data_IF_455747540053
#
_entry.id   IF_455747540053
#
_cell.length_a   1.000
_cell.length_b   1.000
_cell.length_c   1.000
_cell.angle_alpha   90.00
_cell.angle_beta   90.00
_cell.angle_gamma   90.00
#
_symmetry.space_group_name_H-M   'P 1'
#
loop_
_entity.id
_entity.type
_entity.pdbx_description
1 polymer ?
#
# COMPACT_ATOMS: atom_id res chain seq x y z
N UNK A 1 -31.92 58.31 10.30
CA UNK A 1 -31.67 58.58 9.18
C UNK A 1 -30.47 57.73 8.74
N UNK A 2 -30.33 56.55 8.58
CA UNK A 2 -28.93 55.65 8.22
C UNK A 2 -28.62 55.54 6.70
N UNK A 3 -27.21 56.50 6.64
CA UNK A 3 -26.31 56.70 5.30
C UNK A 3 -25.35 55.55 5.41
N UNK A 4 -26.33 54.04 4.44
CA UNK A 4 -25.81 52.85 4.07
C UNK A 4 -24.27 53.51 3.18
N UNK A 5 -23.12 53.51 2.97
CA UNK A 5 -22.01 54.06 1.74
C UNK A 5 -21.81 52.71 1.03
N UNK A 6 -22.08 52.29 -0.23
CA UNK A 6 -21.99 51.28 -0.83
C UNK A 6 -20.69 51.34 -1.26
N UNK A 7 -19.65 50.22 -0.63
CA UNK A 7 -18.31 50.04 -1.05
C UNK A 7 -18.55 49.30 -3.02
N UNK A 8 -18.07 50.41 -3.23
CA UNK A 8 -18.41 49.91 -4.76
C UNK A 8 -16.89 49.27 -4.47
N UNK A 9 -16.54 47.85 -5.09
CA UNK A 9 -15.99 47.32 -5.32
C UNK A 9 -15.33 47.54 -6.83
N UNK A 10 -14.33 48.27 -6.87
CA UNK A 10 -14.41 48.15 -8.32
C UNK A 10 -13.16 47.13 -8.78
N UNK A 11 -13.77 46.89 -9.51
CA UNK A 11 -12.83 45.14 -9.82
C UNK A 11 -12.01 45.69 -11.25
N UNK A 12 -10.80 46.20 -10.77
CA UNK A 12 -9.94 45.91 -11.79
C UNK A 12 -9.18 45.64 -12.73
N UNK A 13 -10.09 45.03 -13.94
CA UNK A 13 -9.60 43.58 -14.35
C UNK A 13 -8.13 44.46 -15.29
N UNK A 14 -7.40 44.03 -14.72
CA UNK A 14 -5.66 43.77 -14.98
C UNK A 14 -5.68 42.45 -16.17
N UNK A 15 -5.65 42.47 -17.52
CA UNK A 15 -5.24 41.63 -18.47
C UNK A 15 -3.74 41.59 -18.67
N UNK A 16 -3.47 40.10 -18.05
CA UNK A 16 -1.82 40.22 -18.07
C UNK A 16 -1.77 38.25 -18.81
N UNK A 17 -1.61 38.71 -19.93
CA UNK A 17 -1.85 37.67 -20.87
C UNK A 17 -0.76 36.50 -20.46
N UNK A 18 0.56 37.19 -19.92
CA UNK A 18 1.46 35.35 -19.84
C UNK A 18 1.12 34.97 -18.33
N UNK A 19 0.18 35.37 -17.36
CA UNK A 19 -0.45 34.74 -16.33
C UNK A 19 -1.26 34.00 -16.76
N UNK A 20 -2.43 34.65 -17.49
CA UNK A 20 -3.07 33.96 -18.49
C UNK A 20 -3.09 32.38 -19.71
N UNK A 21 -2.21 32.58 -20.16
CA UNK A 21 -1.10 31.44 -20.45
C UNK A 21 -1.17 30.48 -19.66
N UNK A 22 -0.36 31.39 -18.60
CA UNK A 22 0.30 30.35 -17.65
C UNK A 22 -0.82 29.46 -16.58
N UNK A 23 -2.10 29.96 -16.26
CA UNK A 23 -2.95 29.48 -16.16
C UNK A 23 -3.92 28.51 -16.90
N UNK A 24 -4.12 28.58 -17.91
CA UNK A 24 -4.27 27.99 -19.46
C UNK A 24 -3.71 26.51 -19.69
N UNK A 25 -2.53 26.83 -19.38
CA UNK A 25 -1.05 25.53 -19.37
C UNK A 25 -1.55 24.58 -18.30
N UNK A 26 -1.43 25.33 -16.66
CA UNK A 26 -2.03 24.31 -15.92
C UNK A 26 -3.41 24.16 -15.66
N UNK A 27 -4.46 24.54 -16.09
CA UNK A 27 -5.32 24.05 -16.35
C UNK A 27 -5.26 22.73 -16.84
N UNK A 28 -5.16 22.45 -18.10
CA UNK A 28 -4.82 21.31 -18.95
C UNK A 28 -4.61 20.55 -18.60
N UNK A 29 -2.89 20.74 -17.49
CA UNK A 29 -2.03 19.72 -17.03
C UNK A 29 -2.86 19.40 -15.57
N UNK A 30 -3.29 20.02 -15.17
CA UNK A 30 -4.23 19.53 -14.22
C UNK A 30 -5.33 18.49 -14.21
N UNK A 31 -6.22 19.20 -15.14
CA UNK A 31 -7.44 18.37 -15.96
C UNK A 31 -6.59 17.08 -16.78
N UNK A 32 -5.57 16.82 -17.04
CA UNK A 32 -4.78 15.77 -17.88
C UNK A 32 -4.59 14.39 -16.18
N UNK A 33 -3.72 15.38 -15.19
CA UNK A 33 -3.43 14.96 -14.00
C UNK A 33 -4.87 14.41 -13.38
N UNK A 34 -5.74 14.73 -13.13
CA UNK A 34 -6.83 14.58 -12.78
C UNK A 34 -7.56 13.36 -13.68
N UNK A 35 -7.75 13.15 -14.61
CA UNK A 35 -7.70 12.05 -15.47
C UNK A 35 -6.73 10.97 -14.84
N UNK A 36 -5.31 11.04 -15.22
CA UNK A 36 -4.42 9.92 -14.47
C UNK A 36 -4.80 9.49 -12.90
N UNK A 37 -5.20 10.44 -12.21
CA UNK A 37 -5.48 10.44 -10.78
C UNK A 37 -6.75 9.17 -10.34
N UNK A 38 -7.62 9.17 -11.55
CA UNK A 38 -9.04 8.37 -11.95
C UNK A 38 -8.86 7.20 -12.23
N UNK A 39 -7.87 7.41 -13.64
CA UNK A 39 -7.12 6.18 -13.74
C UNK A 39 -6.16 5.46 -13.20
N UNK A 40 -5.47 5.77 -11.98
CA UNK A 40 -4.55 5.08 -10.97
C UNK A 40 -5.54 4.64 -10.29
N UNK A 41 -6.95 4.90 -9.50
CA UNK A 41 -7.81 4.61 -8.62
C UNK A 41 -8.69 3.49 -9.47
N UNK A 42 -8.58 3.67 -10.55
CA UNK A 42 -9.28 2.37 -11.33
C UNK A 42 -8.62 0.78 -11.46
N UNK A 43 -7.19 1.35 -11.51
CA UNK A 43 -6.40 0.13 -11.50
C UNK A 43 -5.98 -0.59 -10.09
N UNK A 44 -5.76 0.35 -8.94
CA UNK A 44 -6.55 -0.14 -7.83
C UNK A 44 -7.29 -1.05 -7.40
N UNK A 45 -8.74 -0.76 -7.87
CA UNK A 45 -10.15 -1.08 -7.80
C UNK A 45 -9.63 -2.68 -8.30
N UNK A 46 -9.50 -2.66 -9.62
CA UNK A 46 -9.18 -4.11 -10.49
C UNK A 46 -8.31 -4.81 -9.83
N UNK A 47 -7.45 -4.37 -9.29
CA UNK A 47 -6.30 -5.34 -8.14
C UNK A 47 -6.91 -5.57 -6.96
N UNK A 48 -7.34 -5.08 -6.22
CA UNK A 48 -8.59 -5.09 -4.90
C UNK A 48 -9.30 -6.67 -5.25
N UNK A 49 -10.12 -6.17 -6.24
CA UNK A 49 -11.21 -7.00 -7.00
C UNK A 49 -10.97 -7.87 -7.44
N UNK A 50 -9.88 -8.26 -7.99
CA UNK A 50 -9.05 -9.61 -8.37
C UNK A 50 -8.86 -10.64 -7.33
N UNK A 51 -8.10 -10.14 -6.22
CA UNK A 51 -7.57 -10.75 -4.98
C UNK A 51 -8.38 -10.79 -4.26
N UNK A 52 -9.57 -10.57 -4.23
CA UNK A 52 -11.03 -10.80 -3.26
C UNK A 52 -11.55 -11.94 -3.93
N UNK A 53 -12.01 -11.84 -5.62
CA UNK A 53 -12.15 -13.32 -6.31
C UNK A 53 -11.60 -14.35 -5.94
N UNK A 54 -9.78 -14.33 -6.05
CA UNK A 54 -9.07 -15.25 -5.41
C UNK A 54 -8.82 -15.76 -4.52
N UNK A 55 -9.31 -15.27 -3.41
CA UNK A 55 -9.42 -15.71 -1.90
C UNK A 55 -10.68 -16.39 -1.61
N UNK A 56 -11.82 -16.11 -2.58
CA UNK A 56 -12.77 -16.85 -2.60
C UNK A 56 -12.89 -18.34 -2.93
N UNK A 57 -11.89 -18.77 -3.76
CA UNK A 57 -11.32 -19.92 -4.23
C UNK A 57 -11.19 -20.89 -3.08
N UNK A 58 -11.50 -21.83 -3.57
CA UNK A 58 -10.96 -23.48 -2.55
C UNK A 58 -9.50 -23.08 -2.31
N UNK A 59 -8.74 -23.48 -1.31
CA UNK A 59 -7.26 -23.43 -0.92
C UNK A 59 -6.65 -24.50 -1.39
N UNK A 60 -6.00 -24.67 -1.71
CA UNK A 60 -5.48 -25.43 -3.26
C UNK A 60 -3.45 -26.10 -2.65
N UNK A 61 -3.41 -26.76 -3.27
CA UNK A 61 -1.23 -27.14 -2.86
C UNK A 61 -0.85 -25.82 -4.02
N UNK A 62 0.19 -25.61 -3.36
CA UNK A 62 1.16 -24.55 -4.00
C UNK A 62 1.97 -25.50 -5.35
N UNK A 63 2.18 -25.10 -6.07
CA UNK A 63 2.83 -25.66 -7.03
C UNK A 63 3.79 -24.25 -8.22
N UNK A 64 4.36 -24.78 -9.04
CA UNK A 64 5.27 -24.00 -9.94
C UNK A 64 3.86 -23.01 -10.88
N UNK A 65 3.30 -23.34 -10.57
CA UNK A 65 1.88 -22.72 -11.80
C UNK A 65 1.11 -21.82 -11.11
N UNK A 66 0.97 -21.82 -9.43
CA UNK A 66 0.42 -21.02 -8.71
C UNK A 66 0.38 -19.77 -8.56
N UNK A 67 -0.83 -19.01 -9.65
CA UNK A 67 -0.68 -17.77 -9.58
C UNK A 67 -0.52 -17.04 -8.38
N UNK A 68 0.34 -15.45 -8.41
CA UNK A 68 0.29 -14.69 -7.51
C UNK A 68 -0.78 -14.22 -7.00
N UNK A 69 -0.84 -14.32 -5.33
CA UNK A 69 -2.56 -14.23 -4.47
C UNK A 69 -3.96 -15.59 -4.40
N UNK A 70 -2.69 -16.63 -5.09
CA UNK A 70 -3.95 -17.54 -4.86
C UNK A 70 -4.13 -18.18 -3.36
N UNK A 71 -5.12 -18.83 -2.99
CA UNK A 71 -5.30 -19.39 -1.29
C UNK A 71 -4.43 -20.82 -1.79
N UNK A 72 -3.36 -20.54 -1.08
CA UNK A 72 -2.58 -22.11 -0.46
C UNK A 72 -2.69 -22.72 0.50
N UNK A 73 -3.01 -24.16 0.82
CA UNK A 73 -2.84 -24.45 1.62
C UNK A 73 -1.56 -25.57 2.02
N UNK A 74 -0.46 -24.94 2.93
CA UNK A 74 0.67 -25.96 3.13
C UNK A 74 0.82 -26.73 4.49
N UNK A 75 1.46 -28.02 5.08
CA UNK A 75 1.67 -28.70 5.91
C UNK A 75 2.68 -28.77 6.42
N UNK A 76 3.75 -28.57 7.49
CA UNK A 76 4.72 -29.22 7.48
C UNK A 76 5.33 -27.69 9.10
N UNK A 77 6.48 -27.34 8.64
CA UNK A 77 6.98 -26.83 10.04
C UNK A 77 7.54 -25.37 9.54
N UNK A 78 7.36 -24.54 10.79
CA UNK A 78 8.27 -23.15 10.75
C UNK A 78 9.64 -23.92 11.08
N UNK A 79 10.93 -22.98 10.64
CA UNK A 79 12.29 -23.05 11.03
C UNK A 79 12.59 -21.86 11.53
N UNK A 80 12.36 -21.81 13.43
CA UNK A 80 12.27 -20.82 13.86
C UNK A 80 13.78 -20.03 14.25
N UNK A 81 14.77 -21.01 13.81
CA UNK A 81 15.82 -20.24 13.04
C UNK A 81 16.28 -19.36 12.36
N UNK A 82 15.11 -19.07 11.14
CA UNK A 82 15.72 -18.51 9.87
C UNK A 82 14.22 -17.78 9.75
N UNK A 83 14.76 -16.77 10.13
CA UNK A 83 13.72 -15.60 10.03
C UNK A 83 14.67 -14.52 10.10
N UNK A 84 13.68 -13.68 9.25
CA UNK A 84 14.56 -12.24 8.26
C UNK A 84 13.44 -11.28 8.72
N UNK A 85 14.01 -9.98 9.07
CA UNK A 85 13.20 -9.42 9.07
C UNK A 85 13.33 -7.68 8.25
N UNK A 86 11.92 -7.74 7.49
CA UNK A 86 12.26 -6.98 6.36
C UNK A 86 12.50 -5.61 6.64
N UNK A 87 13.13 -4.35 6.82
CA UNK A 87 12.80 -2.91 7.40
C UNK A 87 11.84 -2.39 6.01
N UNK A 88 12.37 -0.89 6.96
CA UNK A 88 11.79 0.44 6.01
C UNK A 88 9.98 0.26 5.93
N UNK A 89 9.50 -1.18 6.74
CA UNK A 89 8.08 -1.26 6.73
C UNK A 89 7.39 0.30 7.25
N UNK A 90 6.33 0.76 5.91
CA UNK A 90 5.87 1.16 7.26
C UNK A 90 3.87 1.19 7.12
N UNK A 91 3.77 0.54 8.28
CA UNK A 91 2.03 0.40 8.63
C UNK A 91 1.50 1.28 9.20
N UNK A 92 0.43 2.05 8.84
CA UNK A 92 -0.27 2.89 9.20
C UNK A 92 0.08 3.81 9.91
N UNK A 93 1.48 4.32 9.14
CA UNK A 93 2.11 5.69 9.42
C UNK A 93 3.24 5.37 10.35
N UNK A 94 3.49 4.27 10.99
CA UNK A 94 4.14 3.54 12.17
C UNK A 94 5.38 2.93 10.97
N UNK A 95 6.56 2.74 10.96
CA UNK A 95 8.07 2.84 10.85
C UNK A 95 7.82 1.08 11.94
N UNK A 96 8.42 0.00 10.90
CA UNK A 96 9.15 -1.21 11.10
C UNK A 96 9.63 -2.20 10.41
N UNK A 97 9.04 -3.41 10.62
CA UNK A 97 9.82 -5.02 10.17
C UNK A 97 8.24 -5.85 10.22
N UNK A 98 8.53 -5.67 8.88
CA UNK A 98 7.85 -7.04 8.32
C UNK A 98 8.25 -8.50 8.31
N UNK A 99 8.13 -9.00 9.30
CA UNK A 99 8.73 -11.19 10.08
C UNK A 99 8.59 -12.02 8.65
N UNK A 100 9.55 -12.47 8.40
CA UNK A 100 9.65 -13.32 7.55
C UNK A 100 9.96 -15.15 7.84
N UNK A 101 9.58 -15.70 7.94
CA UNK A 101 10.03 -16.84 8.83
C UNK A 101 9.92 -18.22 7.76
N UNK A 102 11.29 -19.24 7.19
CA UNK A 102 11.12 -19.85 6.11
C UNK A 102 9.98 -21.00 7.07
N UNK A 103 9.44 -21.50 6.15
CA UNK A 103 8.15 -22.69 6.63
C UNK A 103 8.61 -23.42 5.25
N UNK A 104 8.89 -25.17 6.03
CA UNK A 104 9.44 -26.48 5.58
C UNK A 104 8.06 -27.10 4.75
N UNK A 105 7.56 -27.09 3.75
CA UNK A 105 6.50 -28.38 3.32
C UNK A 105 6.75 -29.51 3.20
N UNK A 106 5.89 -30.31 4.09
CA UNK A 106 6.09 -31.47 3.95
C UNK A 106 5.82 -32.29 2.21
N UNK A 107 4.89 -31.93 1.61
CA UNK A 107 4.42 -32.24 -0.02
C UNK A 107 5.87 -31.43 -0.72
N UNK A 108 6.20 -30.59 -0.80
CA UNK A 108 7.02 -29.99 -1.84
C UNK A 108 8.38 -29.96 -1.75
N UNK A 109 8.59 -30.37 -0.24
CA UNK A 109 9.70 -30.73 0.11
C UNK A 109 11.02 -29.42 0.46
N UNK A 110 10.15 -28.42 0.07
CA UNK A 110 11.01 -27.26 0.18
C UNK A 110 10.82 -25.68 0.68
N UNK A 111 11.30 -25.21 1.36
CA UNK A 111 11.10 -23.97 1.89
C UNK A 111 10.35 -22.83 1.36
N UNK A 112 9.47 -22.54 2.02
CA UNK A 112 8.88 -21.29 1.33
C UNK A 112 8.68 -20.01 2.71
N UNK A 113 9.25 -19.23 2.06
CA UNK A 113 8.90 -17.84 2.70
C UNK A 113 7.78 -17.21 3.24
N UNK A 114 7.34 -17.41 4.34
CA UNK A 114 6.11 -16.98 4.94
C UNK A 114 6.30 -15.59 5.78
N UNK A 115 5.41 -14.66 5.43
CA UNK A 115 5.21 -13.64 5.53
C UNK A 115 4.51 -13.65 7.04
N UNK A 116 4.81 -13.16 8.25
CA UNK A 116 3.84 -13.50 9.95
C UNK A 116 3.28 -12.48 10.23
N UNK A 117 3.36 -10.82 9.69
CA UNK A 117 3.28 -9.80 9.62
C UNK A 117 3.98 -8.41 9.97
N UNK A 118 3.34 -7.68 10.62
CA UNK A 118 4.56 -6.45 11.03
C UNK A 118 4.53 -6.15 12.38
N UNK A 119 6.03 -5.71 12.87
CA UNK A 119 6.26 -5.52 14.03
C UNK A 119 6.77 -3.78 14.17
N UNK A 120 6.22 -2.90 15.11
CA UNK A 120 6.93 -1.70 15.10
C UNK A 120 8.30 -1.66 15.21
N UNK A 121 8.93 -0.41 14.88
CA UNK A 121 10.41 -0.62 15.24
C UNK A 121 10.31 0.01 16.79
N UNK A 122 11.22 0.01 17.62
CA UNK A 122 11.39 0.55 18.84
C UNK A 122 11.85 2.24 18.87
N UNK A 123 12.35 2.51 19.63
CA UNK A 123 12.68 4.26 19.74
C UNK A 123 14.19 4.59 19.20
N UNK A 124 14.67 3.57 18.84
CA UNK A 124 15.78 3.50 18.12
C UNK A 124 16.17 2.16 17.38
N UNK A 125 16.92 2.14 16.43
CA UNK A 125 16.71 0.98 15.41
C UNK A 125 17.76 -0.21 16.06
N UNK A 126 18.55 0.12 17.20
CA UNK A 126 19.34 -0.91 18.06
C UNK A 126 18.35 -1.79 18.99
N UNK A 127 17.17 -0.91 19.09
CA UNK A 127 16.14 -1.56 20.43
C UNK A 127 15.82 -3.09 19.77
N UNK A 128 15.27 -3.91 20.49
CA UNK A 128 15.43 -5.46 20.55
C UNK A 128 13.90 -5.10 20.07
N UNK A 129 13.86 -6.06 18.82
CA UNK A 129 12.33 -6.18 18.21
C UNK A 129 11.59 -6.89 19.06
N UNK A 130 10.40 -6.80 19.44
CA UNK A 130 9.69 -7.87 19.91
C UNK A 130 8.96 -8.67 19.14
N UNK A 131 9.64 -9.98 18.65
CA UNK A 131 9.18 -10.50 17.14
C UNK A 131 7.65 -11.62 18.02
N UNK A 132 6.84 -11.59 17.75
CA UNK A 132 6.06 -12.87 18.37
C UNK A 132 6.09 -14.04 18.11
N UNK A 133 6.15 -14.93 18.76
CA UNK A 133 6.67 -16.37 19.30
C UNK A 133 5.84 -17.05 18.05
N UNK A 134 6.14 -18.35 17.38
CA UNK A 134 5.69 -19.21 16.67
C UNK A 134 4.38 -19.99 17.20
N UNK A 135 3.34 -19.15 17.08
CA UNK A 135 2.22 -20.34 18.16
C UNK A 135 2.11 -21.50 16.86
N UNK A 136 2.47 -22.78 17.53
CA UNK A 136 2.15 -23.87 17.41
C UNK A 136 0.54 -24.31 17.49
N UNK A 137 0.42 -24.87 15.98
CA UNK A 137 -0.82 -25.28 16.47
C UNK A 137 -1.40 -26.75 16.13
#
# INVERSE_FOLDING_TARGET
MWHFRSIAVQMHFVFNWRVTLFSLVCLVLFIYLGFWQLGRAEEKRTLIEHYETLHQKPWGALTLETLPGSPVSLQGSYQPEKVFLLDNRVLDGVVGFEVLTVFVDQGLGTGVIVNRGFVPMGRTRDDKVDIPPLRLL
#
